data_IF_970091817701
#
_entry.id   IF_970091817701
#
_cell.length_a   1.000
_cell.length_b   1.000
_cell.length_c   1.000
_cell.angle_alpha   90.00
_cell.angle_beta   90.00
_cell.angle_gamma   90.00
#
_symmetry.space_group_name_H-M   'P 1'
#
loop_
_entity.id
_entity.type
_entity.pdbx_description
1 polymer ?
#
# COMPACT_ATOMS: atom_id res chain seq x y z
N UNK A 1 -3.18 -7.68 22.30
CA UNK A 1 -4.28 -6.13 21.46
C UNK A 1 -5.46 -6.88 20.79
N UNK A 2 -6.80 -7.02 21.04
CA UNK A 2 -8.00 -7.56 20.96
C UNK A 2 -7.97 -6.92 19.20
N UNK A 3 -8.46 -7.80 18.39
CA UNK A 3 -8.23 -7.36 17.01
C UNK A 3 -9.33 -6.32 16.58
N UNK A 4 -10.57 -6.44 17.45
CA UNK A 4 -11.27 -4.92 17.38
C UNK A 4 -10.87 -3.73 17.93
N UNK A 5 -10.00 -3.98 18.15
CA UNK A 5 -9.08 -2.37 19.45
C UNK A 5 -9.41 -1.24 18.16
N UNK A 6 -10.10 -0.28 18.10
CA UNK A 6 -10.17 0.66 16.99
C UNK A 6 -8.64 1.27 16.88
N UNK A 7 -8.09 1.55 15.68
CA UNK A 7 -6.72 1.95 15.92
C UNK A 7 -6.39 3.63 16.72
N UNK A 8 -5.71 3.70 17.42
CA UNK A 8 -5.38 4.61 18.25
C UNK A 8 -4.46 5.70 17.31
N UNK A 9 -4.50 6.81 17.60
CA UNK A 9 -4.19 7.83 16.78
C UNK A 9 -3.64 8.90 17.47
N UNK A 10 -2.76 8.83 19.00
CA UNK A 10 -1.65 9.86 19.99
C UNK A 10 -0.58 9.88 18.84
N UNK A 11 0.00 10.74 19.22
CA UNK A 11 1.33 11.12 18.73
C UNK A 11 2.43 10.38 18.95
N UNK A 12 2.53 9.27 20.13
CA UNK A 12 3.13 8.28 19.90
C UNK A 12 3.26 7.47 19.17
N UNK A 13 1.52 7.06 18.29
CA UNK A 13 1.40 5.94 17.46
C UNK A 13 1.75 6.65 16.26
N UNK A 14 1.99 8.03 16.01
CA UNK A 14 2.47 8.48 14.47
C UNK A 14 4.07 8.13 14.45
N UNK A 15 4.64 8.34 15.50
CA UNK A 15 6.02 8.35 16.34
C UNK A 15 6.95 6.87 15.97
N UNK A 16 5.99 6.10 16.48
CA UNK A 16 6.44 4.87 16.37
C UNK A 16 5.16 3.65 16.33
N UNK A 17 4.96 3.39 14.48
CA UNK A 17 3.53 3.10 14.50
C UNK A 17 3.78 1.51 14.25
N UNK A 18 2.64 0.86 15.24
CA UNK A 18 2.64 -0.26 15.27
C UNK A 18 1.26 -0.91 14.76
N UNK A 19 1.91 -2.33 14.09
CA UNK A 19 0.99 -2.84 13.29
C UNK A 19 -0.12 -3.60 13.94
N UNK A 20 -1.24 -4.30 14.15
CA UNK A 20 -1.53 -5.12 15.46
C UNK A 20 -1.40 -6.42 14.66
N UNK A 21 -1.57 -7.52 15.56
CA UNK A 21 -0.93 -9.01 15.02
C UNK A 21 -2.74 -9.09 14.20
N UNK A 22 -2.58 -9.76 13.35
CA UNK A 22 -3.23 -10.55 12.15
C UNK A 22 -4.47 -11.71 13.08
N UNK A 23 -5.57 -11.56 13.35
CA UNK A 23 -5.95 -12.88 14.27
C UNK A 23 -6.52 -13.93 13.26
N UNK A 24 -6.37 -13.89 11.98
CA UNK A 24 -6.30 -15.29 11.25
C UNK A 24 -5.57 -16.25 11.67
N UNK A 25 -6.04 -17.67 11.29
CA UNK A 25 -5.13 -18.53 11.61
C UNK A 25 -4.26 -19.36 10.49
N UNK A 26 -2.88 -18.98 10.68
CA UNK A 26 -2.50 -19.47 9.01
C UNK A 26 -2.82 -21.10 8.95
N UNK A 27 -2.87 -22.02 9.42
CA UNK A 27 -2.97 -23.21 9.73
C UNK A 27 -4.61 -23.83 8.87
N UNK A 28 -5.49 -23.01 8.99
CA UNK A 28 -6.98 -22.72 8.23
C UNK A 28 -6.77 -22.31 6.31
N UNK A 29 -5.56 -22.18 6.27
CA UNK A 29 -5.51 -21.66 4.68
C UNK A 29 -5.77 -22.72 3.59
N UNK A 30 -6.82 -22.50 2.56
CA UNK A 30 -7.06 -23.19 1.99
C UNK A 30 -6.20 -23.22 0.59
N UNK A 31 -4.70 -23.97 0.74
CA UNK A 31 -3.30 -24.33 -0.02
C UNK A 31 -3.85 -24.68 -1.59
N UNK A 32 -5.23 -25.26 -1.64
CA UNK A 32 -5.52 -26.07 -2.54
C UNK A 32 -6.33 -25.00 -3.59
N UNK A 33 -7.12 -23.94 -2.84
CA UNK A 33 -7.86 -22.86 -3.55
C UNK A 33 -7.13 -21.60 -4.09
N UNK A 34 -5.93 -21.54 -3.41
CA UNK A 34 -5.01 -20.40 -3.32
C UNK A 34 -4.22 -19.96 -4.59
N UNK A 35 -3.93 -18.94 -5.07
CA UNK A 35 -2.95 -18.09 -6.16
C UNK A 35 -2.15 -17.45 -6.27
N UNK A 36 -0.96 -17.72 -6.90
CA UNK A 36 0.10 -16.58 -6.50
C UNK A 36 -0.46 -15.39 -7.29
N UNK A 37 -0.20 -14.50 -6.72
CA UNK A 37 -1.59 -13.05 -7.56
C UNK A 37 0.62 -12.62 -8.09
N UNK A 38 1.54 -12.41 -7.22
CA UNK A 38 2.63 -11.86 -7.74
C UNK A 38 3.68 -12.06 -7.36
N UNK A 39 5.08 -11.88 -7.72
CA UNK A 39 6.73 -11.74 -6.55
C UNK A 39 7.39 -10.68 -7.00
N UNK A 40 7.52 -9.87 -6.25
CA UNK A 40 8.12 -8.50 -6.44
C UNK A 40 9.32 -8.29 -5.60
N UNK A 41 9.82 -7.33 -5.27
CA UNK A 41 11.41 -6.58 -4.70
C UNK A 41 11.10 -7.08 -3.21
N UNK A 42 10.00 -6.68 -2.31
CA UNK A 42 9.35 -6.93 -0.61
C UNK A 42 9.27 -8.34 -0.26
N UNK A 43 8.65 -9.15 -1.50
CA UNK A 43 7.61 -11.09 -1.48
C UNK A 43 6.84 -10.97 -2.44
N UNK A 44 6.06 -12.45 -1.84
CA UNK A 44 5.46 -12.91 -2.41
C UNK A 44 4.10 -12.37 -1.75
N UNK A 45 2.71 -13.04 -2.88
CA UNK A 45 1.82 -12.06 -2.56
C UNK A 45 0.78 -13.22 -3.03
N UNK A 46 -0.27 -14.25 -2.54
CA UNK A 46 -1.27 -14.80 -2.71
C UNK A 46 -2.62 -14.13 -2.45
N UNK A 47 -3.41 -14.86 -3.34
CA UNK A 47 -5.07 -14.88 -2.86
C UNK A 47 -5.52 -15.93 -2.43
N UNK A 48 -5.99 -15.73 -1.02
CA UNK A 48 -5.75 -17.06 -0.06
C UNK A 48 -7.29 -16.93 0.55
N UNK A 49 -8.38 -18.15 1.18
CA UNK A 49 -9.10 -18.13 2.11
C UNK A 49 -8.56 -18.87 3.40
N UNK A 50 -9.02 -18.44 4.26
CA UNK A 50 -9.47 -18.93 5.55
C UNK A 50 -10.46 -19.59 5.80
N UNK A 51 -10.33 -20.77 6.12
CA UNK A 51 -11.21 -21.72 6.61
C UNK A 51 -12.20 -21.91 5.03
N UNK A 52 -13.11 -22.72 5.55
CA UNK A 52 -13.95 -23.22 4.44
C UNK A 52 -14.57 -22.19 3.63
N UNK A 53 -15.19 -21.19 4.29
CA UNK A 53 -16.35 -20.32 3.28
C UNK A 53 -16.35 -18.81 3.96
N UNK A 54 -15.06 -18.81 3.92
CA UNK A 54 -14.67 -17.01 3.67
C UNK A 54 -14.50 -16.41 2.57
N UNK A 55 -14.31 -15.17 2.59
CA UNK A 55 -14.04 -14.23 1.35
C UNK A 55 -12.08 -14.64 1.33
N UNK A 56 -11.98 -14.06 0.08
CA UNK A 56 -11.00 -14.11 -0.52
C UNK A 56 -10.40 -12.98 0.20
N UNK A 57 -8.94 -12.62 0.32
CA UNK A 57 -7.71 -12.06 1.25
C UNK A 57 -6.56 -12.19 0.43
N UNK A 58 -5.77 -11.07 0.35
CA UNK A 58 -4.25 -11.22 -0.16
C UNK A 58 -3.81 -11.85 0.97
N UNK A 59 -2.54 -12.40 1.18
CA UNK A 59 -1.38 -12.83 1.98
C UNK A 59 -0.02 -12.19 0.95
N UNK A 60 0.43 -11.35 1.97
CA UNK A 60 2.20 -11.04 1.91
C UNK A 60 2.69 -11.46 2.10
N UNK A 61 3.99 -12.00 1.70
CA UNK A 61 5.08 -12.59 2.61
C UNK A 61 6.15 -12.65 2.71
N UNK A 62 7.15 -11.56 3.15
CA UNK A 62 8.10 -10.86 2.96
C UNK A 62 9.70 -11.77 2.61
N UNK A 63 10.78 -11.33 1.91
CA UNK A 63 11.73 -12.41 1.67
C UNK A 63 13.02 -12.55 2.76
N UNK A 64 12.48 -11.17 3.57
CA UNK A 64 13.76 -10.94 4.41
C UNK A 64 13.13 -11.33 5.92
N UNK A 65 13.76 -12.55 7.18
CA UNK A 65 13.15 -12.39 7.99
C UNK A 65 14.07 -11.66 9.18
N UNK A 66 15.03 -11.43 9.17
CA UNK A 66 15.91 -10.41 9.94
C UNK A 66 16.21 -9.55 9.47
N UNK A 67 16.05 -8.01 9.88
CA UNK A 67 16.27 -6.83 9.95
C UNK A 67 17.49 -6.35 10.15
N UNK A 68 18.83 -7.32 11.01
CA UNK A 68 19.79 -6.78 11.00
C UNK A 68 20.59 -7.22 9.83
N UNK A 69 20.63 -8.09 9.23
CA UNK A 69 21.37 -8.21 8.16
C UNK A 69 20.70 -7.27 6.53
N UNK A 70 20.09 -6.47 6.75
CA UNK A 70 20.00 -4.91 5.93
C UNK A 70 20.64 -4.03 6.25
N UNK A 71 22.19 -4.10 5.92
CA UNK A 71 22.73 -3.13 5.68
C UNK A 71 22.71 -2.02 4.69
N UNK A 72 22.09 -0.38 5.24
CA UNK A 72 22.12 0.36 4.73
C UNK A 72 20.43 -0.07 3.55
N UNK A 73 19.54 -0.55 3.58
CA UNK A 73 18.73 -1.07 3.38
C UNK A 73 17.14 -0.66 4.48
N UNK A 74 16.08 -0.43 3.45
CA UNK A 74 14.83 -0.51 4.85
C UNK A 74 14.56 -2.21 4.92
N UNK A 75 13.71 -2.50 6.05
CA UNK A 75 13.19 -3.51 6.45
C UNK A 75 11.63 -3.92 5.93
N UNK A 76 11.50 -4.10 4.51
CA UNK A 76 10.39 -4.62 3.66
C UNK A 76 9.14 -4.37 4.77
N UNK A 77 9.32 -5.70 5.24
CA UNK A 77 7.53 -5.96 6.39
C UNK A 77 7.82 -4.51 7.60
N UNK A 78 8.88 -4.22 7.95
CA UNK A 78 8.68 -3.17 8.98
C UNK A 78 7.95 -2.02 7.92
N UNK A 79 8.47 -1.27 7.29
CA UNK A 79 8.16 -0.28 6.16
C UNK A 79 6.19 -0.50 5.79
N UNK A 80 6.11 -1.98 5.86
CA UNK A 80 4.75 -1.95 5.26
C UNK A 80 3.74 -2.23 6.75
N UNK A 81 4.10 -2.50 7.67
CA UNK A 81 3.40 -2.22 9.01
C UNK A 81 3.12 -1.19 9.64
N UNK A 82 4.19 -0.30 9.16
CA UNK A 82 4.53 1.26 10.17
C UNK A 82 3.48 1.98 8.91
N UNK A 83 3.45 1.90 7.24
CA UNK A 83 2.42 2.41 6.54
C UNK A 83 0.93 1.90 6.74
N UNK A 84 0.61 0.95 7.00
CA UNK A 84 -0.50 0.30 7.47
C UNK A 84 -1.16 0.86 8.26
N UNK A 85 -0.09 0.67 9.40
CA UNK A 85 -0.75 1.22 10.94
C UNK A 85 -1.49 3.17 11.13
N UNK A 86 -0.14 3.73 10.15
CA UNK A 86 -0.34 4.91 9.78
C UNK A 86 -1.62 5.33 9.29
N UNK A 87 -1.87 4.86 8.07
CA UNK A 87 -2.84 4.53 7.05
C UNK A 87 -4.04 4.49 8.13
N UNK A 88 -4.43 3.34 8.96
CA UNK A 88 -5.42 2.68 9.78
C UNK A 88 -5.76 4.03 11.17
N UNK A 89 -4.38 4.77 11.65
CA UNK A 89 -4.51 5.82 12.66
C UNK A 89 -5.05 7.05 11.70
N UNK A 90 -4.64 7.07 10.50
CA UNK A 90 -5.40 8.67 9.98
C UNK A 90 -6.57 8.10 9.44
N UNK A 91 -7.04 7.10 9.44
CA UNK A 91 -8.42 6.46 8.90
C UNK A 91 -9.29 7.23 10.13
N UNK A 92 -9.07 7.12 11.36
CA UNK A 92 -10.06 6.71 12.86
C UNK A 92 -9.83 8.24 13.37
N UNK A 93 -8.75 8.89 12.72
CA UNK A 93 -8.71 10.23 13.38
C UNK A 93 -9.41 11.24 12.55
N UNK A 94 -9.81 11.38 11.45
CA UNK A 94 -11.36 11.60 10.40
C UNK A 94 -12.04 11.28 10.55
N UNK A 95 -12.64 9.69 10.41
CA UNK A 95 -13.68 9.43 11.38
C UNK A 95 -14.14 10.02 12.72
N UNK A 96 -13.44 10.06 13.18
CA UNK A 96 -13.72 10.46 14.67
C UNK A 96 -13.84 12.20 14.66
N UNK A 97 -13.20 12.87 13.88
CA UNK A 97 -13.68 14.25 13.73
C UNK A 97 -14.85 14.31 12.89
N UNK A 98 -15.22 13.63 11.62
CA UNK A 98 -16.30 13.71 11.14
C UNK A 98 -17.76 13.13 11.65
N UNK A 99 -17.50 12.20 12.63
CA UNK A 99 -18.62 11.71 13.43
C UNK A 99 -19.11 13.48 14.55
N UNK A 100 -17.92 13.61 15.17
CA UNK A 100 -17.79 14.86 16.11
C UNK A 100 -18.82 15.85 15.32
N UNK A 101 -18.23 16.38 13.95
CA UNK A 101 -18.97 17.47 13.33
C UNK A 101 -20.49 16.72 13.33
N UNK A 102 -20.85 15.67 12.73
CA UNK A 102 -22.58 15.26 12.55
C UNK A 102 -23.33 15.26 14.10
N UNK A 103 -22.63 14.90 14.98
CA UNK A 103 -23.02 15.33 16.41
C UNK A 103 -23.32 16.79 16.51
N UNK A 104 -22.35 17.48 16.38
CA UNK A 104 -22.41 19.17 16.62
C UNK A 104 -23.59 19.77 15.61
N UNK A 105 -23.57 19.19 14.27
CA UNK A 105 -24.34 19.80 13.43
C UNK A 105 -26.34 19.32 13.26
N UNK A 106 -26.04 18.30 14.35
CA UNK A 106 -27.58 17.66 14.85
C UNK A 106 -27.97 18.78 16.05
N UNK A 107 -27.00 19.70 16.72
CA UNK A 107 -27.53 19.99 18.02
C UNK A 107 -27.49 19.75 19.18
N UNK A 108 -26.29 18.49 18.94
CA UNK A 108 -25.89 17.41 20.11
C UNK A 108 -24.32 18.24 20.76
N UNK A 109 -24.31 17.35 21.89
CA UNK A 109 -23.14 17.80 22.71
C UNK A 109 -22.08 17.23 22.68
N UNK A 110 -21.00 17.42 22.29
CA UNK A 110 -19.98 16.33 22.33
C UNK A 110 -19.98 15.90 24.00
N UNK A 111 -18.84 14.22 24.45
CA UNK A 111 -18.42 14.26 25.68
C UNK A 111 -17.10 15.23 26.02
N UNK A 112 -17.29 16.01 27.40
CA UNK A 112 -16.16 16.48 28.09
C UNK A 112 -15.52 15.74 28.27
N UNK A 113 -14.46 14.85 27.42
CA UNK A 113 -13.54 13.88 27.55
C UNK A 113 -12.47 14.72 27.06
N UNK A 114 -10.75 13.99 27.35
CA UNK A 114 -9.71 14.67 26.82
C UNK A 114 -9.50 14.49 25.22
N UNK A 115 -10.85 14.14 24.49
CA UNK A 115 -10.66 13.76 23.06
C UNK A 115 -10.06 15.05 22.32
N UNK A 116 -10.15 14.78 21.13
CA UNK A 116 -10.10 16.12 20.28
C UNK A 116 -11.08 16.58 19.71
N UNK A 117 -12.47 15.72 20.29
CA UNK A 117 -13.92 16.58 19.71
C UNK A 117 -13.58 16.50 18.22
N UNK A 118 -14.59 18.04 17.89
CA UNK A 118 -14.82 18.47 16.59
C UNK A 118 -13.57 19.01 15.84
N UNK A 119 -12.29 18.96 16.86
CA UNK A 119 -11.34 19.74 16.58
C UNK A 119 -10.84 19.55 15.11
N UNK A 120 -10.28 20.30 13.99
CA UNK A 120 -9.92 19.90 12.58
C UNK A 120 -8.44 19.56 12.71
N UNK A 121 -8.61 18.29 11.79
CA UNK A 121 -6.57 18.11 11.57
C UNK A 121 -6.86 19.28 10.04
N UNK A 122 -5.76 19.84 10.71
CA UNK A 122 -5.19 21.07 9.18
C UNK A 122 -3.95 20.60 9.03
N UNK A 123 -3.43 21.05 8.13
CA UNK A 123 -2.55 20.62 7.13
C UNK A 123 -2.10 21.72 6.58
N UNK A 124 -0.63 21.78 6.31
CA UNK A 124 0.14 22.94 5.01
C UNK A 124 -0.67 22.55 3.97
N UNK A 125 -0.91 23.28 3.12
CA UNK A 125 -1.45 22.77 1.54
C UNK A 125 -0.77 22.79 0.76
N UNK A 126 0.71 23.39 0.73
CA UNK A 126 1.93 22.85 -0.10
C UNK A 126 3.18 22.51 0.19
N UNK A 127 3.13 21.62 1.36
CA UNK A 127 4.41 20.77 1.87
C UNK A 127 5.62 20.62 1.39
N UNK A 128 6.41 21.11 1.55
CA UNK A 128 8.03 21.66 0.83
C UNK A 128 9.17 20.75 1.28
N UNK A 129 8.97 20.17 2.54
CA UNK A 129 9.91 19.69 3.31
C UNK A 129 9.80 18.44 4.24
N UNK A 130 10.31 18.20 4.88
CA UNK A 130 10.11 16.57 6.03
C UNK A 130 10.02 16.97 7.48
N UNK A 131 10.24 18.53 7.52
CA UNK A 131 9.57 19.09 8.69
C UNK A 131 7.61 19.45 8.71
N UNK A 132 7.84 20.10 7.73
CA UNK A 132 6.35 19.97 7.24
C UNK A 132 5.55 18.93 6.45
N UNK A 133 5.82 17.90 6.14
CA UNK A 133 5.52 16.49 5.85
C UNK A 133 5.18 15.75 7.67
N UNK A 134 5.95 16.20 8.00
CA UNK A 134 6.34 15.49 9.40
C UNK A 134 4.69 16.09 10.14
N UNK A 135 5.13 17.50 10.06
CA UNK A 135 3.92 18.08 10.83
C UNK A 135 2.51 18.21 10.26
N UNK A 136 2.30 18.05 9.08
CA UNK A 136 0.72 17.07 8.51
C UNK A 136 0.87 15.61 8.92
N UNK A 137 1.59 14.73 8.82
CA UNK A 137 1.45 13.87 9.75
C UNK A 137 1.14 13.69 11.07
N UNK A 138 1.63 14.66 12.37
CA UNK A 138 1.45 14.44 13.65
C UNK A 138 -0.36 15.56 13.69
N UNK A 139 -0.83 16.19 12.49
CA UNK A 139 -1.97 17.18 12.77
C UNK A 139 -2.61 15.98 12.62
N UNK A 140 -2.53 14.83 12.89
CA UNK A 140 -3.74 13.54 12.75
C UNK A 140 -3.55 13.16 14.48
N UNK A 141 -2.68 13.63 15.11
CA UNK A 141 -2.69 13.14 16.24
C UNK A 141 -4.08 14.00 17.13
N UNK A 142 -4.78 13.62 18.52
CA UNK A 142 -5.51 13.52 19.28
C UNK A 142 -4.74 14.80 20.24
N UNK A 143 -3.55 14.82 20.90
CA UNK A 143 -3.40 15.79 21.28
C UNK A 143 -2.80 17.20 20.48
N UNK A 144 -2.50 16.55 19.30
CA UNK A 144 -1.88 17.90 18.38
C UNK A 144 -3.26 18.60 17.76
N UNK A 145 -4.70 17.37 17.33
CA UNK A 145 -6.22 18.63 17.08
C UNK A 145 -6.09 19.27 18.39
N UNK A 146 -6.14 18.73 19.97
CA UNK A 146 -6.44 19.32 20.86
C UNK A 146 -6.09 20.37 21.28
N UNK A 147 -4.85 20.43 21.82
CA UNK A 147 -3.59 21.10 21.83
C UNK A 147 -3.36 22.07 21.03
N UNK A 148 -3.91 22.27 20.06
CA UNK A 148 -3.52 23.36 18.36
C UNK A 148 -3.98 25.30 18.68
N UNK A 149 -4.61 25.36 19.77
CA UNK A 149 -5.19 26.51 19.88
C UNK A 149 -3.72 27.21 20.77
N UNK A 150 -3.49 26.42 21.47
CA UNK A 150 -2.01 27.02 22.63
C UNK A 150 -0.70 27.59 21.65
N UNK A 151 -1.11 27.22 20.30
CA UNK A 151 0.34 27.43 19.36
C UNK A 151 -0.48 28.23 18.34
N UNK A 152 -1.48 28.57 18.24
CA UNK A 152 -2.38 29.83 17.63
C UNK A 152 -1.59 31.33 17.39
N UNK A 153 -1.48 31.54 18.33
CA UNK A 153 -0.34 32.90 19.09
C UNK A 153 0.59 33.14 18.08
N UNK A 154 1.42 31.96 17.50
CA UNK A 154 2.33 31.83 16.65
C UNK A 154 1.94 32.61 15.40
N UNK A 155 3.02 32.82 14.38
CA UNK A 155 2.84 33.76 12.95
C UNK A 155 3.19 32.03 12.43
N UNK A 156 1.72 31.30 12.27
CA UNK A 156 1.52 29.91 11.38
C UNK A 156 1.56 30.09 10.21
N UNK A 157 1.90 29.43 9.55
CA UNK A 157 2.21 29.08 8.03
C UNK A 157 0.21 29.14 7.54
N UNK A 158 -0.30 29.37 6.38
CA UNK A 158 -1.75 29.22 6.14
C UNK A 158 -1.89 27.79 6.05
N UNK A 159 -2.89 27.09 6.83
CA UNK A 159 -3.06 25.76 6.89
C UNK A 159 -4.88 25.33 6.25
N UNK A 160 -5.18 24.30 5.68
CA UNK A 160 -6.03 24.04 5.41
C UNK A 160 -6.75 22.59 6.26
N UNK A 161 -8.40 22.47 5.73
CA UNK A 161 -9.05 21.24 6.73
C UNK A 161 -8.65 20.10 5.52
N UNK A 162 -8.02 19.01 6.26
CA UNK A 162 -7.94 18.32 4.89
C UNK A 162 -8.84 17.37 5.11
N UNK A 163 -10.10 17.39 6.20
CA UNK A 163 -11.64 16.89 5.62
C UNK A 163 -12.04 17.33 4.37
N UNK A 164 -11.66 18.46 3.92
CA UNK A 164 -12.22 18.79 2.96
C UNK A 164 -11.15 18.40 1.61
N UNK A 165 -10.49 17.89 1.58
CA UNK A 165 -10.05 16.56 0.79
C UNK A 165 -10.56 15.64 0.50
N UNK A 166 -11.35 14.58 0.07
CA UNK A 166 -11.93 13.72 0.21
C UNK A 166 -10.49 11.97 0.72
N UNK A 167 -11.11 11.31 1.71
CA UNK A 167 -10.69 10.05 2.24
C UNK A 167 -10.45 9.02 1.60
N UNK A 168 -9.57 8.87 0.50
CA UNK A 168 -9.28 7.62 -0.57
C UNK A 168 -9.59 6.31 0.16
N UNK A 169 -10.01 5.49 -0.50
CA UNK A 169 -10.33 4.17 -0.40
C UNK A 169 -8.91 3.24 -0.16
N UNK A 170 -8.08 3.06 1.11
CA UNK A 170 -6.74 2.24 1.13
C UNK A 170 -7.35 0.65 1.34
N UNK A 171 -6.54 -0.25 0.71
CA UNK A 171 -6.60 -1.64 1.03
C UNK A 171 -6.83 -2.10 2.77
N UNK A 172 -8.08 -2.46 3.17
CA UNK A 172 -8.14 -3.10 4.94
C UNK A 172 -7.08 -4.47 4.51
N UNK A 173 -6.22 -3.51 5.86
CA UNK A 173 -5.17 -4.21 6.62
C UNK A 173 -5.59 -4.93 7.78
N UNK A 174 -5.68 -6.71 7.90
CA UNK A 174 -6.15 -7.42 8.93
C UNK A 174 -5.10 -7.68 10.21
N UNK A 175 -4.12 -7.01 9.49
CA UNK A 175 -2.50 -7.62 10.82
C UNK A 175 -1.43 -8.39 9.96
N UNK A 176 -0.18 -8.60 10.90
CA UNK A 176 0.60 -8.99 10.55
C UNK A 176 0.73 -10.45 11.47
N UNK A 177 1.58 -11.67 10.70
CA UNK A 177 1.28 -13.10 10.86
C UNK A 177 2.85 -13.19 10.89
N UNK A 178 3.37 -13.92 11.73
CA UNK A 178 4.79 -15.12 11.98
C UNK A 178 4.20 -16.52 11.65
N UNK A 179 5.75 -16.91 10.31
CA UNK A 179 5.26 -17.46 9.48
C UNK A 179 6.53 -18.62 9.62
N UNK A 180 6.48 -19.35 9.86
CA UNK A 180 7.73 -20.73 9.72
C UNK A 180 7.64 -20.51 7.71
N UNK A 181 8.10 -20.29 7.00
CA UNK A 181 8.47 -20.60 5.38
C UNK A 181 8.61 -21.69 5.13
N UNK A 182 9.46 -23.03 5.45
CA UNK A 182 9.97 -24.03 5.07
C UNK A 182 8.23 -24.96 5.58
N UNK A 183 7.57 -24.59 6.50
CA UNK A 183 6.36 -25.34 6.79
C UNK A 183 5.12 -25.01 6.14
N UNK A 184 5.43 -23.44 5.77
CA UNK A 184 4.30 -22.52 5.40
C UNK A 184 4.33 -23.43 3.25
N UNK A 185 5.70 -23.17 3.00
CA UNK A 185 6.05 -23.70 1.42
C UNK A 185 5.33 -25.32 1.44
N UNK A 186 6.10 -26.03 2.70
CA UNK A 186 5.75 -26.98 2.51
C UNK A 186 4.47 -27.80 1.97
N UNK A 187 3.03 -26.66 2.79
CA UNK A 187 1.92 -27.05 2.55
C UNK A 187 1.13 -26.56 1.25
N UNK A 188 1.98 -26.20 0.54
CA UNK A 188 1.72 -25.51 -0.48
C UNK A 188 1.83 -26.19 -2.10
N UNK A 189 0.76 -26.04 -2.59
CA UNK A 189 0.54 -27.36 -3.99
C UNK A 189 1.68 -26.41 -4.58
N UNK A 190 2.29 -27.40 -5.83
CA UNK A 190 3.58 -27.03 -6.55
C UNK A 190 3.24 -25.87 -7.42
N UNK A 191 1.60 -25.61 -7.89
CA UNK A 191 1.39 -24.20 -8.82
C UNK A 191 1.48 -22.83 -7.83
N UNK A 192 1.16 -23.10 -6.65
CA UNK A 192 1.30 -21.93 -5.75
C UNK A 192 2.61 -21.84 -5.32
N UNK A 193 3.84 -22.42 -5.07
CA UNK A 193 4.83 -22.30 -4.52
C UNK A 193 5.69 -20.95 -5.46
N UNK A 194 6.03 -20.15 -4.83
CA UNK A 194 6.81 -18.99 -4.92
C UNK A 194 8.06 -19.78 -5.69
N UNK A 195 8.73 -19.05 -7.35
CA UNK A 195 9.59 -19.24 -7.77
C UNK A 195 10.85 -18.19 -7.50
N UNK A 196 12.12 -18.38 -7.33
CA UNK A 196 13.08 -17.59 -7.04
C UNK A 196 12.64 -17.04 -8.33
N UNK A 197 12.89 -15.08 -7.57
CA UNK A 197 12.56 -13.76 -8.78
C UNK A 197 14.12 -13.17 -8.41
N UNK A 198 14.20 -12.78 -9.95
CA UNK A 198 15.04 -11.69 -10.47
C UNK A 198 14.78 -10.62 -9.80
N UNK A 199 14.67 -9.65 -9.26
CA UNK A 199 14.72 -8.69 -8.85
C UNK A 199 16.10 -7.08 -9.45
N UNK A 200 17.32 -7.66 -9.77
CA UNK A 200 18.43 -7.08 -10.05
C UNK A 200 18.96 -7.75 -11.26
N UNK A 201 19.82 -7.53 -12.20
CA UNK A 201 20.67 -8.50 -13.00
C UNK A 201 21.42 -9.22 -12.54
N UNK A 202 21.80 -9.39 -11.33
CA UNK A 202 22.26 -10.58 -10.52
C UNK A 202 21.97 -10.96 -8.97
N UNK A 203 20.58 -10.22 -8.74
CA UNK A 203 20.53 -10.67 -7.29
C UNK A 203 18.77 -11.34 -7.58
N UNK A 204 18.94 -12.69 -7.00
CA UNK A 204 17.39 -13.39 -6.61
C UNK A 204 17.34 -13.33 -5.44
N UNK A 205 15.83 -13.14 -5.25
CA UNK A 205 15.24 -13.27 -3.74
C UNK A 205 14.29 -14.58 -4.02
N UNK A 206 14.53 -15.73 -2.49
CA UNK A 206 14.11 -17.02 -2.48
C UNK A 206 13.61 -16.77 -1.21
N UNK A 207 13.16 -17.82 -0.40
CA UNK A 207 12.85 -17.66 1.22
C UNK A 207 14.19 -19.13 1.30
N UNK A 208 15.01 -18.57 2.51
CA UNK A 208 16.00 -19.58 2.85
C UNK A 208 15.45 -20.13 3.76
N UNK A 209 16.35 -21.78 3.65
CA UNK A 209 15.56 -22.75 4.22
C UNK A 209 16.45 -23.17 5.63
N UNK A 210 15.33 -23.62 6.81
CA UNK A 210 15.88 -23.61 7.73
C UNK A 210 14.52 -23.30 8.57
N UNK A 211 14.99 -23.12 10.51
CA UNK A 211 14.12 -22.69 11.42
C UNK A 211 13.84 -20.86 11.53
N UNK A 212 13.76 -20.40 10.33
CA UNK A 212 14.01 -18.89 10.67
C UNK A 212 12.20 -18.69 10.46
N UNK A 213 11.73 -17.72 11.14
CA UNK A 213 10.80 -17.17 11.20
C UNK A 213 10.44 -15.66 10.18
N UNK A 214 9.66 -15.89 9.37
CA UNK A 214 9.23 -14.50 8.38
C UNK A 214 7.88 -13.91 8.87
N UNK A 215 7.67 -12.64 8.71
CA UNK A 215 6.56 -11.49 8.44
C UNK A 215 6.03 -12.10 7.63
N UNK A 216 4.37 -12.14 7.56
CA UNK A 216 3.32 -11.92 6.57
C UNK A 216 2.13 -11.20 7.07
N UNK A 217 1.82 -10.65 5.87
CA UNK A 217 0.63 -9.01 5.99
C UNK A 217 -0.71 -9.50 5.97
N UNK A 218 -1.63 -9.49 5.96
CA UNK A 218 -3.09 -10.22 5.62
C UNK A 218 -3.32 -8.83 5.20
N UNK A 219 -4.03 -8.80 4.08
CA UNK A 219 -4.75 -7.33 3.39
C UNK A 219 -6.64 -8.04 2.67
N UNK A 220 -7.36 -7.21 2.54
CA UNK A 220 -8.45 -7.31 1.83
C UNK A 220 -7.45 -7.87 0.30
N UNK A 221 -8.69 -9.07 -0.12
CA UNK A 221 -8.39 -9.06 -1.54
C UNK A 221 -9.19 -8.37 -2.58
N UNK A 222 -8.46 -7.48 -3.43
CA UNK A 222 -9.32 -6.39 -4.51
C UNK A 222 -9.51 -7.14 -6.15
N UNK A 223 -10.97 -7.47 -6.14
CA UNK A 223 -11.15 -8.23 -7.03
C UNK A 223 -10.59 -7.12 -8.35
N UNK A 224 -9.84 -7.69 -9.15
CA UNK A 224 -9.67 -6.96 -10.46
C UNK A 224 -10.98 -6.85 -11.43
N UNK A 225 -11.48 -5.22 -11.85
CA UNK A 225 -13.23 -5.06 -12.65
C UNK A 225 -12.69 -5.96 -13.91
N UNK A 226 -13.93 -6.55 -13.84
CA UNK A 226 -13.94 -7.22 -15.55
C UNK A 226 -13.53 -9.46 -15.15
N UNK A 227 -13.04 -9.53 -13.92
CA UNK A 227 -13.35 -10.53 -14.14
C UNK A 227 -13.95 -11.54 -13.47
N UNK A 228 -14.67 -12.40 -14.32
CA UNK A 228 -16.98 -13.01 -13.99
C UNK A 228 -16.32 -13.70 -12.71
N UNK A 229 -16.88 -14.03 -12.01
CA UNK A 229 -17.80 -14.38 -10.63
C UNK A 229 -17.73 -15.89 -11.06
N UNK A 230 -16.93 -16.47 -12.00
CA UNK A 230 -17.55 -18.08 -12.19
C UNK A 230 -16.04 -19.03 -12.02
N UNK A 231 -16.09 -19.60 -11.29
CA UNK A 231 -15.17 -20.56 -11.19
C UNK A 231 -14.78 -21.36 -12.63
N UNK A 232 -13.05 -20.76 -12.37
CA UNK A 232 -12.55 -21.58 -13.92
C UNK A 232 -11.50 -20.36 -14.29
N UNK A 233 -10.57 -19.96 -13.32
CA UNK A 233 -10.13 -18.79 -13.79
C UNK A 233 -8.62 -19.68 -13.98
N UNK A 234 -7.68 -19.73 -15.59
CA UNK A 234 -7.03 -20.23 -15.92
C UNK A 234 -6.32 -18.98 -16.15
N UNK A 235 -5.43 -18.80 -15.63
CA UNK A 235 -4.25 -17.26 -15.46
C UNK A 235 -3.16 -17.71 -15.45
N UNK A 236 -2.49 -18.92 -15.83
CA UNK A 236 -1.38 -19.24 -16.28
C UNK A 236 -0.15 -18.51 -17.20
N UNK A 237 0.35 -18.10 -15.79
CA UNK A 237 2.01 -17.21 -16.02
C UNK A 237 2.66 -17.51 -17.38
N UNK A 238 2.98 -17.10 -18.51
CA UNK A 238 3.84 -17.68 -19.20
C UNK A 238 5.25 -17.28 -19.01
N UNK A 239 6.06 -18.18 -17.92
CA UNK A 239 7.10 -18.05 -17.60
C UNK A 239 8.06 -18.42 -19.05
N UNK A 240 8.57 -16.98 -19.68
CA UNK A 240 9.40 -16.72 -20.47
C UNK A 240 10.96 -18.01 -20.52
N UNK A 241 10.92 -19.38 -21.00
CA UNK A 241 11.88 -19.95 -21.27
C UNK A 241 12.75 -19.37 -22.70
N UNK A 242 13.53 -19.05 -22.30
CA UNK A 242 14.68 -18.29 -23.40
C UNK A 242 15.28 -19.50 -24.30
N UNK A 243 14.78 -20.40 -25.41
CA UNK A 243 15.05 -21.22 -25.76
C UNK A 243 15.97 -20.96 -26.78
N UNK A 244 17.65 -21.16 -26.84
CA UNK A 244 18.71 -20.93 -27.62
C UNK A 244 18.51 -21.61 -29.15
N UNK A 245 18.00 -20.60 -30.11
CA UNK A 245 17.93 -20.75 -31.37
C UNK A 245 18.69 -20.27 -32.17
N UNK A 246 19.55 -20.95 -32.91
CA UNK A 246 20.75 -20.49 -34.08
C UNK A 246 19.97 -19.45 -35.14
N UNK A 247 20.79 -18.44 -35.37
CA UNK A 247 20.72 -17.18 -36.29
C UNK A 247 21.07 -17.38 -37.85
N UNK A 248 20.59 -18.42 -38.48
CA UNK A 248 20.87 -17.69 -39.86
C UNK A 248 20.45 -16.86 -40.84
N UNK A 249 20.95 -16.73 -41.90
CA UNK A 249 21.31 -15.37 -42.33
C UNK A 249 20.59 -15.78 -43.74
N UNK A 250 19.27 -14.69 -43.96
CA UNK A 250 19.19 -14.36 -45.66
C UNK A 250 19.08 -13.20 -45.81
N UNK A 251 18.90 -12.66 -46.88
CA UNK A 251 19.04 -11.29 -47.39
C UNK A 251 18.47 -10.42 -47.72
N UNK A 252 18.49 -8.86 -47.79
CA UNK A 252 17.33 -8.32 -47.68
C UNK A 252 16.41 -7.92 -48.93
N UNK A 253 15.22 -7.38 -49.03
CA UNK A 253 14.76 -7.13 -50.58
C UNK A 253 13.73 -5.74 -49.52
N UNK A 254 14.45 -4.42 -50.45
CA UNK A 254 13.55 -3.29 -49.45
C UNK A 254 11.97 -3.17 -50.41
N UNK A 255 11.20 -3.27 -49.29
CA UNK A 255 9.94 -3.05 -50.33
C UNK A 255 9.00 -1.40 -49.45
N UNK A 256 8.99 -0.71 -50.15
CA UNK A 256 8.76 0.89 -49.60
C UNK A 256 7.34 0.71 -48.85
N UNK A 257 7.11 1.32 -47.99
CA UNK A 257 5.96 1.48 -47.21
C UNK A 257 4.72 2.23 -48.20
N UNK A 258 3.69 2.05 -48.35
CA UNK A 258 3.03 3.10 -48.22
C UNK A 258 2.36 4.01 -47.51
N UNK A 259 1.97 5.42 -47.13
CA UNK A 259 1.91 6.20 -46.25
C UNK A 259 0.27 5.71 -45.04
N UNK A 260 0.68 6.15 -44.05
CA UNK A 260 -0.29 5.50 -42.76
C UNK A 260 -1.32 6.68 -42.55
N UNK A 261 -2.20 6.40 -43.48
CA UNK A 261 -3.75 7.42 -43.00
C UNK A 261 -4.06 6.72 -41.44
N UNK A 262 -3.70 8.69 -40.84
CA UNK A 262 -4.20 8.69 -39.67
C UNK A 262 -5.24 8.09 -39.39
N UNK A 263 -5.58 7.40 -38.76
CA UNK A 263 -6.75 6.92 -38.03
C UNK A 263 -7.15 7.92 -36.53
N UNK A 264 -8.28 8.25 -37.01
CA UNK A 264 -9.00 9.12 -36.08
C UNK A 264 -8.79 8.07 -33.96
N UNK A 265 -7.59 8.85 -33.47
CA UNK A 265 -6.99 8.38 -31.92
C UNK A 265 -8.75 8.44 -31.85
N UNK A 266 -9.39 7.58 -31.18
CA UNK A 266 -10.49 6.62 -30.36
C UNK A 266 -10.30 7.59 -29.01
N UNK A 267 -10.46 8.54 -29.08
CA UNK A 267 -10.66 9.02 -27.59
C UNK A 267 -10.97 7.69 -26.48
N UNK A 268 -10.31 7.10 -25.69
CA UNK A 268 -10.67 5.94 -24.72
C UNK A 268 -11.32 6.61 -23.56
N UNK A 269 -12.33 6.35 -23.20
CA UNK A 269 -13.55 6.99 -22.14
C UNK A 269 -12.47 7.28 -20.62
N UNK A 270 -12.40 8.60 -20.69
CA UNK A 270 -11.81 8.95 -19.32
C UNK A 270 -12.51 9.00 -18.06
N UNK A 271 -11.57 8.22 -16.85
CA UNK A 271 -10.52 7.57 -16.44
C UNK A 271 -10.98 7.44 -14.87
N UNK A 272 -12.03 6.54 -14.65
CA UNK A 272 -12.24 6.63 -13.43
C UNK A 272 -11.29 6.18 -12.20
N UNK A 273 -10.37 5.01 -12.92
CA UNK A 273 -9.17 5.00 -12.25
C UNK A 273 -8.14 5.77 -11.92
N UNK A 274 -7.43 6.69 -13.06
CA UNK A 274 -6.55 7.77 -12.88
C UNK A 274 -7.00 8.89 -11.64
N UNK A 275 -8.44 9.26 -12.02
CA UNK A 275 -9.48 10.17 -10.94
C UNK A 275 -8.83 9.37 -9.27
N UNK A 276 -9.46 8.08 -9.38
CA UNK A 276 -9.06 7.52 -8.01
C UNK A 276 -7.34 7.58 -7.82
N UNK A 277 -6.59 7.02 -8.64
CA UNK A 277 -5.10 7.31 -8.12
C UNK A 277 -4.74 9.14 -8.14
N UNK A 278 -5.17 9.97 -8.69
CA UNK A 278 -4.85 11.14 -8.16
C UNK A 278 -5.38 11.33 -7.07
N UNK A 279 -6.55 11.06 -6.78
CA UNK A 279 -6.95 11.76 -5.33
C UNK A 279 -6.19 10.74 -4.08
N UNK A 280 -5.07 9.48 -4.40
CA UNK A 280 -4.49 8.69 -3.41
C UNK A 280 -3.40 9.48 -3.74
N UNK A 281 -2.69 9.88 -4.80
CA UNK A 281 -1.56 10.51 -4.65
C UNK A 281 -1.81 12.24 -3.75
N UNK A 282 -3.07 12.60 -3.97
CA UNK A 282 -3.07 14.11 -3.37
C UNK A 282 -3.09 14.14 -1.67
N UNK A 283 -4.02 13.56 -1.55
CA UNK A 283 -3.92 12.83 -0.08
C UNK A 283 -2.86 12.43 0.57
N UNK A 284 -1.84 11.08 0.03
CA UNK A 284 -0.87 10.89 0.50
C UNK A 284 0.45 11.91 0.75
N UNK A 285 0.29 13.12 -0.30
CA UNK A 285 1.14 13.88 -0.28
C UNK A 285 0.87 15.07 0.78
N UNK A 286 -0.34 15.38 0.92
CA UNK A 286 -0.99 15.88 2.01
C UNK A 286 -0.83 15.31 3.51
N UNK A 287 -0.71 14.50 3.21
CA UNK A 287 -0.82 13.60 4.65
C UNK A 287 1.02 13.38 5.25
N UNK A 288 1.35 13.93 4.36
CA UNK A 288 3.12 13.82 4.61
C UNK A 288 3.79 12.89 4.23
N UNK A 289 3.30 11.70 2.87
CA UNK A 289 4.15 10.59 2.19
C UNK A 289 4.43 10.85 0.74
N UNK A 290 5.65 10.53 0.71
CA UNK A 290 5.96 10.39 -0.49
C UNK A 290 6.23 8.93 -1.38
N UNK A 291 5.46 8.79 -2.79
CA UNK A 291 6.01 7.41 -2.98
C UNK A 291 7.23 6.98 -3.43
N UNK A 292 8.08 5.76 -3.51
CA UNK A 292 9.43 5.64 -3.55
C UNK A 292 9.71 6.16 -4.95
N UNK A 293 10.57 6.03 -5.70
CA UNK A 293 11.42 6.83 -6.53
C UNK A 293 11.18 5.72 -8.18
N UNK A 294 10.10 4.76 -7.85
CA UNK A 294 9.98 3.71 -9.05
C UNK A 294 8.52 3.05 -8.78
N UNK A 295 7.34 3.96 -8.48
CA UNK A 295 6.11 3.00 -7.91
C UNK A 295 5.67 2.26 -9.36
N UNK A 296 5.36 1.34 -9.30
CA UNK A 296 4.75 0.14 -10.28
C UNK A 296 3.33 0.22 -10.49
N UNK A 297 2.93 0.30 -11.57
CA UNK A 297 1.33 -0.28 -11.89
C UNK A 297 0.81 -1.38 -11.53
N UNK A 298 1.73 -2.57 -10.89
CA UNK A 298 0.96 -3.27 -10.54
C UNK A 298 0.99 -3.17 -8.52
N UNK A 299 1.43 -2.44 -8.47
CA UNK A 299 0.92 -2.00 -6.89
C UNK A 299 -0.81 -1.31 -6.67
N UNK A 300 -1.13 -1.41 -8.04
CA UNK A 300 -2.57 -0.77 -8.07
C UNK A 300 -3.73 -1.92 -8.54
N UNK A 301 -4.87 -1.58 -8.11
CA UNK A 301 -5.72 -2.34 -8.69
C UNK A 301 -7.16 -1.65 -8.28
N UNK A 302 -7.65 -1.29 -9.44
CA UNK A 302 -9.46 -0.23 -9.57
C UNK A 302 -8.65 0.83 -9.12
N UNK A 303 -7.71 1.27 -9.16
CA UNK A 303 -7.49 2.69 -8.32
C UNK A 303 -6.80 2.83 -6.89
N UNK A 304 -7.05 1.35 -6.00
CA UNK A 304 -6.54 1.09 -5.11
C UNK A 304 -5.05 0.63 -4.67
N UNK A 305 -4.29 1.44 -3.85
CA UNK A 305 -3.11 1.06 -3.55
C UNK A 305 -3.33 -0.21 -3.35
N UNK A 306 -2.25 -1.30 -3.15
CA UNK A 306 -2.67 -2.47 -2.69
C UNK A 306 -0.88 -3.18 -2.12
N UNK A 307 0.13 -2.65 -2.21
CA UNK A 307 1.55 -2.50 -1.48
C UNK A 307 1.56 -1.47 -1.07
N UNK A 308 1.72 -1.19 0.42
CA UNK A 308 1.77 -0.27 1.30
C UNK A 308 3.77 0.32 1.03
N UNK A 309 4.72 -0.56 0.66
CA UNK A 309 6.05 -0.33 0.67
C UNK A 309 6.26 0.50 -0.43
N UNK A 310 4.97 1.32 -1.54
CA UNK A 310 5.52 1.96 -2.31
C UNK A 310 5.54 3.25 -1.97
N UNK A 311 4.71 4.04 -0.77
CA UNK A 311 4.80 4.66 0.31
C UNK A 311 5.78 4.99 1.37
N UNK A 312 6.20 5.99 1.11
CA UNK A 312 7.34 6.62 2.77
C UNK A 312 6.82 7.58 3.35
N UNK A 313 6.78 6.91 5.06
CA UNK A 313 6.47 8.40 5.89
C UNK A 313 7.38 9.30 5.97
N UNK A 314 7.14 10.59 6.77
CA UNK A 314 8.50 11.22 6.78
C UNK A 314 8.81 10.56 8.24
N UNK A 315 10.44 11.10 8.09
CA UNK A 315 11.43 10.85 9.13
C UNK A 315 11.41 9.64 9.00
N UNK A 316 10.98 8.37 7.38
CA UNK A 316 11.46 6.89 7.51
C UNK A 316 12.47 6.90 6.70
N UNK A 317 13.54 5.84 6.87
CA UNK A 317 14.24 5.69 5.78
C UNK A 317 14.25 5.86 4.15
N UNK A 318 14.79 6.42 3.44
CA UNK A 318 14.22 6.62 2.13
C UNK A 318 13.24 7.75 1.92
N UNK A 319 12.56 8.59 3.09
CA UNK A 319 12.36 9.99 2.83
C UNK A 319 12.90 11.22 2.14
N UNK A 320 12.91 11.41 1.05
CA UNK A 320 14.12 12.39 0.88
C UNK A 320 12.98 13.98 -0.51
N UNK A 321 13.04 15.18 0.35
CA UNK A 321 12.36 16.20 0.04
C UNK A 321 12.47 15.77 -1.77
N UNK A 322 13.51 15.73 -2.58
CA UNK A 322 13.63 15.71 -3.76
C UNK A 322 12.25 15.03 -4.52
N UNK A 323 11.99 13.47 -3.55
CA UNK A 323 11.20 13.02 -4.01
C UNK A 323 9.74 12.85 -3.32
N UNK A 324 9.45 14.20 -2.70
CA UNK A 324 8.33 14.51 -2.04
C UNK A 324 7.71 15.90 -2.77
N UNK A 325 6.74 15.14 -3.97
CA UNK A 325 5.74 15.47 -4.84
C UNK A 325 4.54 15.27 -5.32
N UNK A 326 3.82 16.11 -5.82
CA UNK A 326 2.67 15.19 -6.72
C UNK A 326 3.36 14.56 -7.62
N UNK A 327 2.95 13.73 -8.16
CA UNK A 327 3.13 12.28 -9.46
C UNK A 327 2.18 12.61 -10.64
N UNK A 328 2.34 12.74 -11.35
CA UNK A 328 1.48 12.31 -12.73
C UNK A 328 1.24 10.82 -12.67
N UNK A 329 -0.51 10.33 -12.59
CA UNK A 329 -0.96 9.27 -12.52
C UNK A 329 -0.02 8.55 -13.88
N UNK A 330 0.16 9.08 -15.08
CA UNK A 330 1.19 8.40 -15.78
C UNK A 330 2.62 8.03 -15.02
N UNK A 331 3.29 8.33 -13.99
CA UNK A 331 4.39 8.05 -13.46
C UNK A 331 4.02 6.95 -12.34
N UNK A 332 2.31 7.29 -12.05
CA UNK A 332 2.25 6.09 -10.96
C UNK A 332 1.90 4.99 -11.78
N UNK A 333 1.29 4.94 -12.52
CA UNK A 333 0.62 3.87 -13.43
C UNK A 333 1.92 3.23 -14.58
N UNK A 334 2.95 3.86 -14.57
CA UNK A 334 3.93 3.21 -15.37
C UNK A 334 4.57 1.47 -15.08
N UNK A 335 4.74 0.80 -16.25
CA UNK A 335 5.05 -0.71 -16.39
C UNK A 335 6.13 -0.82 -15.13
#
# INVERSE_FOLDING_TARGET
>A
MDPNTPARFRKVDFHVPRLRKCPFDLDTVDWRGATLLGAGMDGCVWRVRFGDHGPYYALKLFWDADPAVLYQCYFAAQRECQNAALLQAIRASVDQEAAAQEVLDAGGTLPDDDGPGAAPTLVFPDPQDEYEAASNLYSFSVEIRRDRHKFAHLDAPETMRLRDVPMPRFVQCYGWLRVNAEDLIARMPRHCQPDPVHVKRKEFRYFQKGPTEFIAIVYEYIHKEGGDGTEGDKDTIKTTTVGREQRAVRPSTVRQRPPVKEEPKKELPYDDERDRVASVEKFLHLAGFQFCPQPLRRNWVNGVLVDHSDIIGPRFFGWHKRYYRLRSTAVLLSE
#
